data_IF_328323511560
#
_entry.id   IF_328323511560
#
_cell.length_a   1.000
_cell.length_b   1.000
_cell.length_c   1.000
_cell.angle_alpha   90.00
_cell.angle_beta   90.00
_cell.angle_gamma   90.00
#
_symmetry.space_group_name_H-M   'P 1'
#
loop_
_entity.id
_entity.type
_entity.pdbx_description
1 polymer ?
#
# COMPACT_ATOMS: atom_id res chain seq x y z
N UNK A 1 25.05 62.71 70.00
CA UNK A 1 23.63 63.81 69.96
C UNK A 1 23.73 63.32 68.43
N UNK A 2 22.60 63.05 67.55
CA UNK A 2 22.08 63.82 66.71
C UNK A 2 22.19 63.29 65.34
N UNK A 3 22.01 62.05 64.80
CA UNK A 3 21.04 61.23 63.85
C UNK A 3 20.56 62.12 62.32
N UNK A 4 20.93 62.10 61.35
CA UNK A 4 20.42 62.75 60.04
C UNK A 4 20.14 61.23 59.39
N UNK A 5 19.23 61.03 59.53
CA UNK A 5 18.71 59.93 57.77
C UNK A 5 18.74 60.61 56.66
N UNK A 6 19.35 60.26 55.86
CA UNK A 6 19.09 60.84 54.79
C UNK A 6 18.26 60.26 53.75
N UNK A 7 17.05 60.43 53.44
CA UNK A 7 15.72 59.89 52.97
C UNK A 7 16.11 59.87 51.56
N UNK A 8 16.16 59.10 50.64
CA UNK A 8 15.95 59.50 49.31
C UNK A 8 15.21 59.78 48.46
N UNK A 9 15.77 60.86 47.61
CA UNK A 9 14.49 61.83 46.74
C UNK A 9 13.73 61.14 45.85
N UNK A 10 12.84 61.27 45.43
CA UNK A 10 11.63 60.64 44.76
C UNK A 10 12.34 60.94 43.28
N UNK A 11 13.39 61.67 42.87
CA UNK A 11 13.79 62.00 41.95
C UNK A 11 14.64 60.97 41.53
N UNK A 12 15.60 59.68 42.50
CA UNK A 12 16.52 59.21 42.15
C UNK A 12 15.88 57.93 42.21
N UNK A 13 14.58 56.87 42.23
CA UNK A 13 13.75 56.34 42.08
C UNK A 13 12.83 56.00 40.43
N UNK A 14 13.17 57.47 39.82
CA UNK A 14 12.43 57.52 38.35
C UNK A 14 13.96 57.24 37.46
N UNK A 15 15.18 57.45 37.69
CA UNK A 15 16.50 57.18 37.19
C UNK A 15 16.70 55.50 37.20
N UNK A 16 16.39 54.98 37.89
CA UNK A 16 16.99 53.60 37.59
C UNK A 16 15.39 53.20 37.79
N UNK A 17 14.27 53.17 36.99
CA UNK A 17 13.48 51.93 36.18
C UNK A 17 13.18 52.85 34.74
N UNK A 18 14.15 53.43 34.64
CA UNK A 18 14.79 53.64 32.66
C UNK A 18 15.65 53.04 32.55
N UNK A 19 16.32 51.94 33.21
CA UNK A 19 17.65 51.30 32.78
C UNK A 19 17.42 49.49 32.81
N UNK A 20 16.31 49.56 33.19
CA UNK A 20 15.84 47.81 33.01
C UNK A 20 14.79 47.59 32.10
N UNK A 21 14.64 48.36 30.97
CA UNK A 21 13.57 48.60 29.68
C UNK A 21 14.34 48.00 28.59
N UNK A 22 15.62 47.84 28.77
CA UNK A 22 16.18 47.80 27.24
C UNK A 22 17.17 46.59 27.34
N UNK A 23 16.23 45.42 28.01
CA UNK A 23 16.97 43.30 28.09
C UNK A 23 16.07 42.61 27.48
N UNK A 24 16.49 42.31 26.27
CA UNK A 24 16.17 41.12 25.73
C UNK A 24 14.83 41.23 24.50
N UNK A 25 15.02 41.87 23.68
CA UNK A 25 14.41 41.22 22.51
C UNK A 25 15.67 40.26 22.50
N UNK A 26 15.77 39.34 22.71
CA UNK A 26 16.72 38.11 22.01
C UNK A 26 16.06 37.89 20.94
N UNK A 27 16.87 37.74 19.72
CA UNK A 27 15.77 37.38 18.54
C UNK A 27 15.52 35.73 18.92
N UNK A 28 14.24 35.14 19.51
CA UNK A 28 14.27 33.91 19.65
C UNK A 28 15.35 33.25 18.37
N UNK A 29 16.46 32.49 18.64
CA UNK A 29 17.11 31.57 18.11
C UNK A 29 15.83 30.81 17.26
N UNK A 30 15.58 31.26 16.28
CA UNK A 30 14.92 30.13 15.51
C UNK A 30 15.92 28.83 15.58
N UNK A 31 15.66 27.90 16.01
CA UNK A 31 16.73 26.57 15.91
C UNK A 31 16.26 26.44 14.33
N UNK A 32 17.14 26.90 13.23
CA UNK A 32 16.55 26.35 11.67
C UNK A 32 16.49 24.57 12.32
N UNK A 33 15.34 24.27 12.15
CA UNK A 33 14.70 23.03 12.20
C UNK A 33 15.74 21.98 11.01
N UNK A 34 17.01 21.63 11.35
CA UNK A 34 17.78 20.94 10.23
C UNK A 34 16.72 20.19 9.46
N UNK A 35 17.44 20.83 7.96
CA UNK A 35 16.36 20.41 7.02
C UNK A 35 15.64 18.91 7.00
N UNK A 36 14.30 18.56 6.73
CA UNK A 36 13.49 17.27 6.96
C UNK A 36 14.05 16.00 5.64
N UNK A 37 14.34 15.16 6.01
CA UNK A 37 14.30 14.49 7.53
C UNK A 37 15.23 14.57 8.30
N UNK A 38 14.71 15.17 9.65
CA UNK A 38 16.73 14.90 10.63
C UNK A 38 16.04 13.54 11.70
N UNK A 39 14.89 13.05 11.76
CA UNK A 39 15.20 11.83 12.56
C UNK A 39 14.21 10.63 11.64
N UNK A 40 14.33 9.33 11.99
CA UNK A 40 13.62 8.73 11.83
C UNK A 40 12.10 9.02 10.97
N UNK A 41 11.68 8.26 9.60
CA UNK A 41 10.61 8.04 9.24
C UNK A 41 9.99 6.85 9.34
N UNK A 42 8.90 6.59 9.63
CA UNK A 42 7.86 5.36 9.50
C UNK A 42 6.86 5.58 7.78
N UNK A 43 7.23 4.24 7.63
CA UNK A 43 6.32 3.78 6.45
C UNK A 43 5.70 2.66 6.69
N UNK A 44 3.78 3.03 7.08
CA UNK A 44 2.98 1.83 7.08
C UNK A 44 2.86 1.23 5.91
N UNK A 45 2.76 -0.26 6.08
CA UNK A 45 2.08 -1.16 5.09
C UNK A 45 1.13 -1.41 5.91
N UNK A 46 -0.17 -1.40 4.95
CA UNK A 46 -1.11 -1.78 5.78
C UNK A 46 -1.75 -3.44 5.55
N UNK A 47 -1.08 -3.99 4.85
CA UNK A 47 -0.49 -5.58 4.90
C UNK A 47 0.11 -6.70 6.03
N UNK A 48 -0.05 -7.61 5.48
CA UNK A 48 1.08 -8.64 5.97
C UNK A 48 2.46 -8.68 6.14
N UNK A 49 3.57 -9.27 6.62
CA UNK A 49 4.79 -8.96 5.95
C UNK A 49 4.75 -10.52 5.53
N UNK A 50 5.72 -10.27 4.11
CA UNK A 50 6.08 -11.20 3.24
C UNK A 50 4.90 -11.24 1.86
N UNK A 51 4.22 -11.00 2.12
CA UNK A 51 3.07 -10.03 0.73
C UNK A 51 3.69 -9.02 -0.21
N UNK A 52 3.54 -8.69 -1.37
CA UNK A 52 3.93 -7.83 -2.19
C UNK A 52 3.92 -6.72 -2.27
N UNK A 53 3.02 -5.88 -1.16
CA UNK A 53 2.74 -4.50 -0.99
C UNK A 53 4.14 -4.32 0.47
N UNK A 54 4.12 -5.33 1.30
CA UNK A 54 5.18 -5.18 1.98
C UNK A 54 6.78 -5.18 1.67
N UNK A 55 7.02 -6.16 0.50
CA UNK A 55 8.60 -6.21 -0.30
C UNK A 55 8.32 -4.89 -1.01
N UNK A 56 7.53 -4.44 -1.94
CA UNK A 56 7.55 -2.96 -1.99
C UNK A 56 8.28 -1.74 -1.54
N UNK A 57 7.41 -1.83 -0.30
CA UNK A 57 7.73 -1.00 0.84
C UNK A 57 8.97 -0.96 1.23
N UNK A 58 9.51 -1.93 1.41
CA UNK A 58 10.79 -2.62 2.10
C UNK A 58 12.03 -1.69 0.71
N UNK A 59 11.54 -2.53 -0.44
CA UNK A 59 12.61 -1.94 -1.04
C UNK A 59 12.99 -0.09 -1.31
N UNK A 60 11.61 0.08 -1.48
CA UNK A 60 11.43 1.80 -1.32
C UNK A 60 11.99 2.29 0.18
N UNK A 61 11.64 2.06 1.38
CA UNK A 61 12.37 2.23 2.54
C UNK A 61 14.20 1.97 2.37
N UNK A 62 14.36 1.35 1.95
CA UNK A 62 16.14 1.28 1.56
C UNK A 62 16.43 2.02 1.14
N UNK A 63 15.60 2.11 -0.40
CA UNK A 63 16.31 3.40 -1.17
C UNK A 63 15.95 4.92 -0.71
N UNK A 64 15.34 5.28 -0.19
CA UNK A 64 15.09 6.29 0.70
C UNK A 64 15.56 6.77 1.28
N UNK A 65 16.20 5.19 2.47
CA UNK A 65 17.16 5.76 3.40
C UNK A 65 18.49 6.47 3.14
N UNK A 66 18.92 5.24 1.87
CA UNK A 66 20.38 5.62 1.07
C UNK A 66 20.17 7.16 0.73
N UNK A 67 19.08 7.97 -0.05
CA UNK A 67 19.22 8.67 -0.59
C UNK A 67 19.34 10.42 0.39
N UNK A 68 18.38 9.95 1.82
CA UNK A 68 17.66 10.74 2.02
C UNK A 68 18.66 11.39 3.86
N UNK A 69 19.61 10.23 3.83
CA UNK A 69 20.59 9.83 5.23
C UNK A 69 19.47 9.39 6.47
N UNK A 70 18.23 9.26 6.55
CA UNK A 70 17.68 8.66 7.99
C UNK A 70 16.98 7.17 7.78
N UNK A 71 17.33 6.72 8.78
CA UNK A 71 16.23 5.32 9.01
C UNK A 71 14.61 5.28 8.38
N UNK A 72 14.41 4.80 7.35
CA UNK A 72 12.52 4.50 6.83
C UNK A 72 12.42 2.86 7.47
N UNK A 73 11.61 3.04 8.35
CA UNK A 73 10.83 2.16 8.83
C UNK A 73 9.59 1.86 9.22
N UNK A 74 9.44 0.34 8.22
CA UNK A 74 8.23 -0.34 7.86
C UNK A 74 7.77 -0.81 9.09
N UNK A 75 6.37 -0.53 9.06
CA UNK A 75 5.69 -0.75 9.90
C UNK A 75 4.13 -1.33 9.28
N UNK A 76 3.94 -3.10 9.50
CA UNK A 76 2.82 -3.60 9.10
C UNK A 76 1.84 -3.66 10.09
N UNK A 77 0.64 -2.29 9.33
CA UNK A 77 -0.41 -2.09 10.43
C UNK A 77 -2.00 -3.00 9.88
N UNK A 78 -1.86 -4.20 9.83
CA UNK A 78 -3.28 -4.86 9.26
C UNK A 78 -4.33 -4.88 9.79
N UNK A 79 -5.27 -5.47 9.43
CA UNK A 79 -6.90 -5.69 9.83
C UNK A 79 -8.15 -4.85 8.89
N UNK A 80 -9.25 -5.04 9.11
CA UNK A 80 -10.10 -5.05 8.47
C UNK A 80 -10.13 -4.56 7.08
N UNK A 81 -9.76 -5.21 6.14
CA UNK A 81 -9.28 -5.59 4.74
C UNK A 81 -8.68 -4.40 4.39
N UNK A 82 -8.02 -3.71 5.21
CA UNK A 82 -6.61 -2.73 4.96
C UNK A 82 -7.53 -1.55 5.49
N UNK A 83 -8.20 -1.17 6.40
CA UNK A 83 -8.51 -0.18 7.01
C UNK A 83 -7.62 0.31 8.33
N UNK A 84 -7.32 -0.39 8.89
CA UNK A 84 -5.99 -0.67 9.90
C UNK A 84 -5.01 0.69 9.63
N UNK A 85 -4.54 -0.04 8.61
CA UNK A 85 -3.76 0.74 8.22
C UNK A 85 -3.85 2.02 7.37
N UNK A 86 -4.46 2.01 6.38
CA UNK A 86 -4.69 2.90 5.85
C UNK A 86 -5.26 3.99 6.99
N UNK A 87 -5.87 3.77 7.64
CA UNK A 87 -6.32 5.39 8.65
C UNK A 87 -5.24 5.49 9.33
N UNK A 88 -4.61 4.87 9.78
CA UNK A 88 -3.16 4.97 10.32
C UNK A 88 -2.54 6.21 9.60
N UNK A 89 -2.27 6.08 8.10
CA UNK A 89 -2.01 7.46 7.35
C UNK A 89 -2.31 8.19 7.11
N UNK A 90 -3.62 8.60 6.99
CA UNK A 90 -4.83 9.35 7.35
C UNK A 90 -4.50 10.40 8.24
N UNK A 91 -4.44 9.40 9.80
CA UNK A 91 -4.94 10.32 10.33
C UNK A 91 -3.40 10.79 11.10
N UNK A 92 -2.29 10.40 10.84
CA UNK A 92 -1.37 10.82 11.48
C UNK A 92 -0.99 12.38 11.05
N UNK A 93 0.10 12.70 11.92
CA UNK A 93 0.60 14.30 12.05
C UNK A 93 0.80 14.36 10.54
N UNK A 94 0.54 15.81 9.41
CA UNK A 94 1.13 15.99 8.51
C UNK A 94 2.86 16.67 8.49
N UNK A 95 3.36 16.24 9.31
CA UNK A 95 4.95 16.82 9.52
C UNK A 95 6.05 15.67 8.80
N UNK A 96 5.72 14.93 7.73
CA UNK A 96 6.25 13.84 6.88
C UNK A 96 7.01 13.09 7.49
N UNK A 97 6.70 12.86 9.17
CA UNK A 97 7.07 11.51 9.38
C UNK A 97 6.42 10.42 9.35
N UNK A 98 5.39 10.46 9.28
CA UNK A 98 4.87 8.93 9.36
C UNK A 98 3.89 9.15 7.71
N UNK A 99 4.59 8.16 6.61
CA UNK A 99 3.76 7.86 5.90
C UNK A 99 3.46 6.52 5.64
N UNK A 100 2.79 6.23 4.40
CA UNK A 100 2.96 5.22 4.25
C UNK A 100 2.75 4.71 2.19
N UNK A 101 2.54 2.88 2.63
CA UNK A 101 2.03 2.35 1.22
C UNK A 101 0.78 2.40 0.77
N UNK A 102 -0.15 3.17 0.07
CA UNK A 102 -1.48 3.18 -0.17
C UNK A 102 -1.12 1.86 -1.50
N UNK A 103 -2.40 0.98 -1.22
CA UNK A 103 -3.38 -0.17 -2.21
C UNK A 103 -4.33 0.25 -2.35
N UNK A 104 -4.67 -0.26 -3.34
CA UNK A 104 -6.26 -0.37 -4.18
C UNK A 104 -7.45 -0.52 -3.56
N UNK A 105 -7.13 -0.92 -2.05
CA UNK A 105 -8.59 -1.19 -1.76
C UNK A 105 -8.56 0.51 -0.90
N UNK A 106 -8.16 1.40 -1.30
CA UNK A 106 -8.68 2.96 -0.63
C UNK A 106 -9.27 3.02 -1.64
N UNK A 107 -9.60 2.71 -3.09
CA UNK A 107 -10.59 3.43 -4.26
C UNK A 107 -11.54 2.00 -3.88
N UNK A 108 -11.88 1.22 -2.95
CA UNK A 108 -12.49 0.30 -2.45
C UNK A 108 -13.33 -0.17 -1.53
N UNK A 109 -12.84 0.33 -0.09
CA UNK A 109 -12.87 0.20 0.96
C UNK A 109 -14.62 1.31 1.65
N UNK A 110 -14.64 2.47 0.97
CA UNK A 110 -15.94 3.09 1.05
C UNK A 110 -16.89 2.73 0.45
N UNK A 111 -16.29 2.05 -0.59
CA UNK A 111 -17.99 1.53 -1.57
C UNK A 111 -18.58 0.19 -0.58
N UNK A 112 -17.73 -0.50 -0.16
CA UNK A 112 -18.50 -1.02 1.16
C UNK A 112 -18.58 -0.63 2.09
N UNK A 113 -18.71 0.38 2.48
CA UNK A 113 -19.02 1.23 4.08
C UNK A 113 -17.99 1.14 5.07
N UNK A 114 -16.97 0.55 4.83
CA UNK A 114 -16.16 0.12 5.93
C UNK A 114 -15.62 0.99 6.55
N UNK A 115 -15.48 2.32 5.77
CA UNK A 115 -14.52 3.50 6.17
C UNK A 115 -15.36 4.69 5.38
N UNK A 116 -14.51 6.01 5.67
CA UNK A 116 -15.03 7.44 5.18
C UNK A 116 -13.86 7.60 4.26
N UNK A 117 -12.81 6.97 4.62
CA UNK A 117 -11.70 7.32 3.86
C UNK A 117 -11.84 6.87 2.53
N UNK A 118 -11.17 8.03 1.57
CA UNK A 118 -11.02 8.20 0.15
C UNK A 118 -9.67 8.52 -0.66
N UNK A 119 -9.45 8.03 -2.08
CA UNK A 119 -8.22 8.90 -2.54
C UNK A 119 -7.94 10.16 -1.87
N UNK A 120 -8.99 11.03 -1.74
CA UNK A 120 -9.24 12.44 -1.64
C UNK A 120 -8.28 13.02 -0.03
N UNK A 121 -8.34 11.58 0.98
CA UNK A 121 -8.31 11.57 2.20
C UNK A 121 -6.12 11.72 2.34
N UNK A 122 -5.82 11.76 1.17
CA UNK A 122 -4.22 11.54 1.60
C UNK A 122 -3.57 12.98 0.58
N UNK A 123 -2.46 13.11 0.74
CA UNK A 123 -1.19 14.03 0.01
C UNK A 123 -0.56 12.47 -0.80
N UNK A 124 -0.95 12.43 -1.94
CA UNK A 124 0.10 11.62 -2.84
C UNK A 124 1.14 11.79 -3.16
N UNK A 125 2.12 11.27 -3.51
CA UNK A 125 3.70 11.13 -3.42
C UNK A 125 3.97 10.78 -4.43
N UNK A 126 3.87 9.49 -4.80
CA UNK A 126 4.39 8.47 -6.36
C UNK A 126 3.18 7.28 -6.38
N UNK A 127 2.89 6.55 -7.93
CA UNK A 127 2.52 5.37 -8.17
C UNK A 127 3.90 5.08 -8.52
N UNK A 128 4.07 3.75 -7.81
CA UNK A 128 5.33 2.78 -8.13
C UNK A 128 5.22 0.96 -8.76
N UNK A 129 4.45 0.77 -8.70
CA UNK A 129 3.93 -0.83 -8.74
C UNK A 129 2.76 -0.77 -9.26
N UNK A 130 2.15 -1.65 -10.34
CA UNK A 130 0.95 -2.34 -10.80
C UNK A 130 1.18 -3.59 -10.98
N UNK A 131 0.18 -4.47 -10.28
CA UNK A 131 0.49 -6.33 -10.49
C UNK A 131 -0.83 -6.80 -10.85
N UNK A 132 -1.09 -7.59 -11.76
CA UNK A 132 -2.26 -8.33 -12.48
C UNK A 132 -2.23 -9.38 -10.89
N UNK A 133 -3.70 -9.82 -10.81
CA UNK A 133 -3.89 -11.50 -10.46
C UNK A 133 -3.23 -12.72 -10.98
N UNK A 134 -3.00 -13.46 -10.32
CA UNK A 134 -2.89 -15.28 -10.51
C UNK A 134 -3.67 -15.86 -10.30
N UNK A 135 -3.48 -17.47 -10.65
CA UNK A 135 -4.50 -17.93 -10.00
C UNK A 135 -3.27 -19.22 -9.80
N UNK A 136 -3.03 -19.46 -8.44
CA UNK A 136 -2.05 -20.53 -7.61
C UNK A 136 -2.83 -21.52 -7.07
N UNK A 137 -2.44 -22.66 -7.20
CA UNK A 137 -2.77 -23.84 -6.20
C UNK A 137 -1.03 -24.21 -5.71
N UNK A 138 -1.97 -25.43 -4.53
CA UNK A 138 -0.64 -25.73 -3.57
C UNK A 138 -0.42 -26.90 -4.90
N UNK A 139 1.31 -27.46 -4.91
CA UNK A 139 1.44 -28.26 -5.68
C UNK A 139 1.08 -29.62 -5.87
N UNK A 140 0.67 -29.77 -4.42
CA UNK A 140 0.03 -31.08 -4.53
C UNK A 140 -1.53 -31.20 -5.13
N UNK A 141 -1.63 -30.01 -5.64
CA UNK A 141 -3.24 -29.76 -5.72
C UNK A 141 -3.32 -31.17 -7.16
N UNK A 142 -4.49 -31.81 -7.57
CA UNK A 142 -4.49 -32.43 -8.37
C UNK A 142 -4.41 -31.99 -10.41
N UNK A 143 -4.98 -30.81 -10.22
CA UNK A 143 -5.09 -29.76 -11.19
C UNK A 143 -3.82 -29.06 -11.52
N UNK A 144 -3.20 -29.64 -13.24
CA UNK A 144 -1.98 -29.11 -13.92
C UNK A 144 -2.06 -27.80 -14.64
N UNK A 145 -3.37 -27.56 -14.58
CA UNK A 145 -3.56 -26.17 -15.34
C UNK A 145 -4.86 -25.62 -14.93
N UNK A 146 -5.26 -24.18 -15.55
CA UNK A 146 -6.27 -23.63 -14.93
C UNK A 146 -7.78 -23.70 -15.65
N UNK A 147 -7.51 -24.35 -16.87
CA UNK A 147 -8.73 -25.22 -17.36
C UNK A 147 -9.32 -26.32 -16.21
N UNK A 148 -8.57 -27.13 -16.02
CA UNK A 148 -9.28 -28.32 -15.45
C UNK A 148 -9.15 -27.84 -13.76
N UNK A 149 -9.04 -26.99 -13.18
CA UNK A 149 -9.39 -26.10 -11.66
C UNK A 149 -10.70 -25.98 -12.18
N UNK A 150 -10.89 -24.54 -13.08
CA UNK A 150 -12.15 -23.72 -13.60
C UNK A 150 -13.70 -25.48 -13.84
N UNK A 151 -13.00 -26.23 -14.52
CA UNK A 151 -14.39 -27.57 -14.81
C UNK A 151 -14.26 -28.34 -13.40
N UNK A 152 -13.42 -28.51 -12.35
CA UNK A 152 -13.85 -28.55 -11.71
C UNK A 152 -14.69 -27.58 -10.36
N UNK A 153 -14.23 -26.87 -10.67
CA UNK A 153 -15.05 -25.42 -9.58
C UNK A 153 -16.69 -25.24 -10.18
N UNK A 154 -16.70 -25.34 -11.68
CA UNK A 154 -18.07 -25.71 -12.46
C UNK A 154 -19.09 -26.67 -11.80
N UNK A 155 -18.20 -27.68 -11.54
CA UNK A 155 -19.20 -29.17 -11.31
C UNK A 155 -19.13 -29.50 -9.89
N UNK A 156 -18.62 -28.30 -8.86
CA UNK A 156 -18.88 -28.45 -7.91
C UNK A 156 -19.98 -27.93 -7.30
N UNK A 157 -20.21 -27.94 -6.26
CA UNK A 157 -21.84 -26.93 -5.24
C UNK A 157 -20.94 -26.49 -4.91
N UNK A 158 -21.60 -25.00 -4.70
CA UNK A 158 -20.95 -23.71 -4.27
C UNK A 158 -20.62 -23.92 -2.77
N UNK A 159 -19.44 -23.16 -2.60
CA UNK A 159 -18.75 -23.21 -1.45
C UNK A 159 -17.98 -24.25 -0.92
N UNK A 160 -18.14 -25.33 -2.14
CA UNK A 160 -16.82 -26.73 -1.77
C UNK A 160 -15.23 -25.97 -2.10
N UNK A 161 -15.42 -25.21 -3.15
CA UNK A 161 -13.48 -24.39 -3.08
C UNK A 161 -13.75 -23.16 -2.35
N UNK A 162 -12.19 -22.84 -1.70
CA UNK A 162 -12.14 -22.16 -0.88
C UNK A 162 -11.08 -21.15 -1.75
N UNK A 163 -10.70 -20.46 -1.61
CA UNK A 163 -9.88 -18.84 -1.88
C UNK A 163 -9.90 -18.50 -0.66
N UNK A 164 -8.51 -17.62 -0.98
CA UNK A 164 -8.23 -16.47 -0.56
C UNK A 164 -7.14 -15.47 -1.03
N UNK A 165 -6.51 -14.21 -0.36
CA UNK A 165 -5.78 -13.26 -1.18
C UNK A 165 -5.39 -12.11 -0.19
N UNK A 166 -6.37 -11.65 0.60
CA UNK A 166 -6.41 -10.26 1.41
C UNK A 166 -7.94 -10.69 2.07
N UNK A 167 -8.41 -9.37 2.53
CA UNK A 167 -9.56 -9.18 3.32
C UNK A 167 -10.73 -9.07 2.40
N UNK A 168 -12.12 -9.72 2.67
CA UNK A 168 -13.13 -9.75 1.77
C UNK A 168 -13.22 -8.58 1.12
N UNK A 169 -13.75 -8.76 -0.06
CA UNK A 169 -13.80 -7.31 -1.08
C UNK A 169 -13.07 -6.68 -1.70
N UNK A 170 -11.80 -6.95 -1.02
CA UNK A 170 -10.32 -6.46 -1.70
C UNK A 170 -10.09 -7.11 -2.72
N UNK A 171 -9.05 -6.70 -3.57
CA UNK A 171 -8.79 -7.01 -4.86
C UNK A 171 -8.66 -8.31 -5.55
N UNK A 172 -7.83 -8.96 -4.55
CA UNK A 172 -7.80 -10.51 -5.00
C UNK A 172 -9.27 -11.00 -5.25
N UNK A 173 -10.20 -10.67 -3.95
CA UNK A 173 -11.70 -11.50 -4.20
C UNK A 173 -12.30 -10.77 -5.05
N UNK A 174 -12.00 -9.59 -5.38
CA UNK A 174 -12.39 -8.92 -6.79
C UNK A 174 -12.21 -10.02 -8.21
N UNK A 175 -10.91 -9.95 -8.05
CA UNK A 175 -10.30 -10.73 -9.15
C UNK A 175 -10.51 -11.96 -9.35
N UNK A 176 -11.51 -13.02 -8.17
CA UNK A 176 -11.74 -14.19 -8.41
C UNK A 176 -13.17 -14.17 -8.54
N UNK A 177 -14.21 -13.25 -8.08
CA UNK A 177 -15.77 -12.98 -8.73
C UNK A 177 -15.41 -12.73 -9.94
N UNK A 178 -14.53 -11.70 -10.65
CA UNK A 178 -14.52 -11.48 -11.83
C UNK A 178 -14.39 -13.02 -12.77
N UNK A 179 -13.51 -13.56 -12.44
CA UNK A 179 -13.22 -14.95 -13.28
C UNK A 179 -14.35 -15.65 -13.25
N UNK A 180 -14.85 -15.65 -11.77
CA UNK A 180 -16.28 -16.68 -11.74
C UNK A 180 -17.70 -15.83 -12.66
N UNK A 181 -17.61 -14.88 -12.43
CA UNK A 181 -18.60 -14.31 -13.33
C UNK A 181 -18.30 -14.19 -15.11
N UNK A 182 -16.78 -14.16 -15.57
CA UNK A 182 -16.92 -14.68 -17.02
C UNK A 182 -16.82 -16.24 -17.02
N UNK A 183 -16.97 -17.01 -16.18
CA UNK A 183 -16.96 -18.47 -16.08
C UNK A 183 -18.90 -18.83 -16.58
N UNK A 184 -19.77 -17.44 -16.38
CA UNK A 184 -21.44 -17.80 -16.09
C UNK A 184 -21.24 -18.27 -14.21
N UNK A 185 -20.23 -18.22 -13.33
CA UNK A 185 -20.69 -18.58 -12.55
C UNK A 185 -21.10 -17.33 -11.29
N UNK A 186 -21.95 -17.61 -10.25
CA UNK A 186 -22.51 -17.09 -9.16
C UNK A 186 -21.48 -16.08 -8.43
N UNK A 187 -21.04 -14.69 -7.46
CA UNK A 187 -19.37 -14.75 -7.38
C UNK A 187 -19.24 -14.90 -5.55
N UNK A 188 -20.28 -16.14 -5.36
CA UNK A 188 -19.48 -16.50 -3.92
C UNK A 188 -20.08 -18.46 -4.67
N UNK A 189 -19.62 -18.55 -5.67
CA UNK A 189 -19.73 -20.02 -5.76
C UNK A 189 -18.35 -20.54 -5.30
N UNK A 190 -17.13 -19.93 -5.62
CA UNK A 190 -16.11 -20.51 -4.22
C UNK A 190 -15.69 -19.39 -2.95
N UNK A 191 -15.98 -20.08 -1.88
CA UNK A 191 -16.10 -19.68 -0.63
C UNK A 191 -14.79 -18.96 -0.36
N UNK A 192 -15.03 -17.33 -0.23
CA UNK A 192 -13.49 -16.64 0.16
C UNK A 192 -13.55 -16.77 1.78
N UNK A 193 -11.76 -16.93 2.19
CA UNK A 193 -11.20 -16.91 3.04
C UNK A 193 -10.91 -15.39 3.63
N UNK A 194 -11.26 -14.58 4.07
CA UNK A 194 -10.39 -13.44 4.19
C UNK A 194 -8.63 -13.65 5.15
N UNK A 195 -8.18 -12.67 4.83
CA UNK A 195 -6.94 -12.74 5.08
C UNK A 195 -6.30 -11.49 5.33
N UNK A 196 -5.29 -11.25 6.04
CA UNK A 196 -4.13 -9.90 6.27
C UNK A 196 -3.34 -9.77 5.38
N UNK A 197 -3.69 -10.49 3.94
CA UNK A 197 -2.48 -9.95 2.83
C UNK A 197 -2.29 -11.45 1.82
N UNK A 198 -1.73 -11.23 0.78
CA UNK A 198 -0.50 -12.48 0.16
C UNK A 198 0.13 -13.24 1.08
N UNK A 199 0.71 -13.23 1.78
CA UNK A 199 1.89 -13.63 2.64
C UNK A 199 1.07 -14.64 3.50
N UNK A 200 0.55 -14.29 4.24
CA UNK A 200 -0.68 -15.44 5.53
C UNK A 200 -1.84 -16.10 4.43
N UNK A 201 -2.03 -15.87 3.32
CA UNK A 201 -2.88 -16.40 2.50
C UNK A 201 -1.68 -17.42 1.69
N UNK A 202 -0.69 -17.10 1.11
CA UNK A 202 -0.04 -18.09 0.32
C UNK A 202 0.45 -19.61 1.86
N UNK A 203 0.90 -18.81 2.95
CA UNK A 203 1.31 -20.03 4.08
C UNK A 203 -0.09 -20.79 4.33
N UNK A 204 -1.02 -21.06 3.92
CA UNK A 204 -2.53 -21.09 4.67
C UNK A 204 -2.87 -22.24 3.52
N UNK A 205 -2.33 -21.61 2.11
CA UNK A 205 -2.09 -22.22 0.78
C UNK A 205 -1.29 -23.51 0.94
N UNK A 206 0.03 -23.15 1.13
CA UNK A 206 0.83 -24.06 1.33
C UNK A 206 0.51 -25.38 2.61
N UNK A 207 -0.31 -25.15 3.70
CA UNK A 207 -0.83 -25.93 4.62
C UNK A 207 -2.18 -26.25 4.13
N UNK A 208 -2.66 -26.35 2.94
CA UNK A 208 -3.69 -27.19 2.43
C UNK A 208 -5.07 -26.14 3.14
N UNK A 209 -5.01 -25.19 3.79
CA UNK A 209 -6.04 -24.59 4.32
C UNK A 209 -7.09 -23.97 3.29
N UNK A 210 -6.50 -24.55 1.85
CA UNK A 210 -6.49 -23.19 0.92
C UNK A 210 -6.71 -23.87 -0.06
N UNK A 211 -7.76 -24.45 -1.65
CA UNK A 211 -7.46 -24.85 -2.65
C UNK A 211 -7.01 -24.51 -4.07
N UNK A 212 -7.32 -22.87 -3.85
CA UNK A 212 -6.54 -21.76 -4.50
C UNK A 212 -6.49 -20.39 -4.20
N UNK A 213 -5.52 -19.72 -4.16
CA UNK A 213 -5.16 -18.12 -4.32
C UNK A 213 -5.52 -17.06 -5.67
N UNK A 214 -5.62 -16.02 -5.20
CA UNK A 214 -5.53 -15.14 -6.39
C UNK A 214 -4.43 -13.68 -6.19
N UNK A 215 -3.66 -14.24 -5.48
CA UNK A 215 -2.43 -13.42 -5.46
C UNK A 215 -1.49 -13.38 -6.89
N UNK A 216 -1.16 -11.86 -6.84
CA UNK A 216 -0.11 -11.91 -8.42
C UNK A 216 0.74 -13.02 -8.36
N UNK A 217 1.62 -13.47 -8.98
CA UNK A 217 2.50 -14.38 -9.25
C UNK A 217 3.77 -14.03 -8.52
N UNK A 218 4.04 -12.57 -8.82
CA UNK A 218 5.61 -12.63 -7.93
C UNK A 218 4.94 -12.90 -6.30
N UNK A 219 4.37 -12.91 -5.50
CA UNK A 219 3.82 -13.43 -4.37
C UNK A 219 4.00 -14.46 -4.02
N UNK A 220 3.44 -15.31 -5.27
CA UNK A 220 3.54 -17.25 -5.37
C UNK A 220 4.69 -17.54 -5.07
N UNK A 221 5.80 -17.04 -6.08
CA UNK A 221 7.42 -17.06 -6.49
C UNK A 221 7.93 -18.15 -5.43
N UNK A 222 8.43 -17.42 -4.42
CA UNK A 222 9.18 -18.16 -3.27
C UNK A 222 8.55 -20.10 -3.37
N UNK A 223 7.08 -19.68 -3.25
CA UNK A 223 6.60 -20.77 -2.88
C UNK A 223 6.41 -21.98 -4.25
N UNK A 224 6.26 -21.48 -5.15
CA UNK A 224 6.60 -22.22 -6.31
C UNK A 224 7.97 -22.42 -6.13
N UNK A 225 8.75 -21.73 -6.56
CA UNK A 225 10.23 -22.40 -6.51
C UNK A 225 10.62 -23.32 -5.30
N UNK A 226 9.63 -23.25 -4.71
CA UNK A 226 10.49 -24.27 -3.07
C UNK A 226 9.53 -25.51 -3.96
N UNK A 227 8.73 -25.51 -4.78
CA UNK A 227 8.18 -26.49 -5.14
C UNK A 227 6.70 -26.97 -4.20
N UNK A 228 6.27 -26.22 -3.28
CA UNK A 228 4.65 -26.26 -2.81
C UNK A 228 3.96 -25.77 -3.09
N UNK A 229 3.82 -24.44 -4.39
CA UNK A 229 2.58 -24.05 -5.25
C UNK A 229 2.91 -24.21 -6.07
N UNK A 230 1.78 -24.18 -7.57
CA UNK A 230 1.97 -24.05 -8.90
C UNK A 230 1.22 -23.11 -9.41
N UNK A 231 1.82 -22.03 -9.98
CA UNK A 231 1.03 -21.06 -10.77
C UNK A 231 0.40 -21.34 -12.10
N UNK A 232 -0.73 -21.31 -12.09
CA UNK A 232 -2.18 -22.11 -12.78
C UNK A 232 -2.02 -20.91 -14.54
N UNK A 233 -2.26 -19.65 -14.19
CA UNK A 233 -2.82 -18.64 -14.70
C UNK A 233 -2.56 -16.88 -14.05
N UNK A 234 -2.25 -16.29 -15.11
CA UNK A 234 -2.34 -14.38 -14.94
C UNK A 234 -3.45 -13.64 -15.72
N UNK A 235 -4.14 -13.00 -14.70
CA UNK A 235 -5.45 -12.40 -15.32
C UNK A 235 -4.87 -11.61 -15.85
N UNK A 236 -3.92 -11.41 -16.83
CA UNK A 236 -3.67 -10.08 -17.36
C UNK A 236 -3.27 -10.27 -19.05
N UNK A 237 -3.59 -8.69 -19.84
CA UNK A 237 -3.35 -8.85 -22.13
C UNK A 237 -2.10 -9.72 -21.94
N UNK A 238 -1.15 -9.97 -21.13
CA UNK A 238 0.18 -10.72 -21.64
C UNK A 238 0.63 -11.51 -20.62
N UNK A 239 1.41 -12.32 -21.05
CA UNK A 239 2.10 -13.20 -19.96
C UNK A 239 3.39 -12.28 -19.26
N UNK A 240 3.38 -12.43 -18.32
CA UNK A 240 4.63 -11.85 -17.31
C UNK A 240 5.54 -12.67 -17.64
N UNK A 241 6.89 -11.78 -18.02
CA UNK A 241 8.21 -12.12 -18.38
C UNK A 241 8.93 -12.77 -17.67
N UNK A 242 8.69 -12.51 -16.22
CA UNK A 242 10.01 -13.12 -14.98
C UNK A 242 8.98 -14.48 -15.04
N UNK A 243 7.73 -14.65 -15.77
CA UNK A 243 6.83 -16.12 -15.58
C UNK A 243 6.32 -16.55 -16.53
N UNK A 244 7.46 -16.50 -17.87
CA UNK A 244 6.96 -16.58 -19.44
C UNK A 244 6.32 -18.45 -19.37
N UNK A 245 6.10 -19.16 -18.75
CA UNK A 245 5.78 -20.28 -18.59
C UNK A 245 4.18 -20.24 -17.97
N UNK A 246 3.68 -19.19 -17.11
CA UNK A 246 2.61 -19.06 -17.04
C UNK A 246 1.58 -18.48 -17.55
N UNK A 247 0.33 -19.35 -18.33
CA UNK A 247 -0.16 -18.36 -19.51
C UNK A 247 -1.27 -17.65 -18.92
N UNK A 248 -1.89 -16.81 -19.56
CA UNK A 248 -2.87 -16.02 -19.22
C UNK A 248 -4.36 -16.56 -19.27
N UNK A 249 -5.41 -16.15 -18.62
CA UNK A 249 -6.65 -16.80 -19.01
C UNK A 249 -7.13 -16.83 -19.82
N UNK A 250 -6.86 -16.07 -21.02
CA UNK A 250 -6.75 -15.53 -22.60
C UNK A 250 -6.81 -16.83 -23.35
N UNK A 251 -5.61 -16.97 -23.18
CA UNK A 251 -4.73 -18.02 -23.71
C UNK A 251 -5.07 -19.69 -23.34
N UNK A 252 -4.99 -19.58 -22.18
CA UNK A 252 -6.02 -21.42 -21.19
C UNK A 252 -7.13 -21.01 -21.62
N UNK A 253 -8.08 -19.90 -20.98
CA UNK A 253 -9.66 -20.62 -21.53
C UNK A 253 -10.42 -19.63 -22.46
N UNK A 254 -9.99 -18.20 -23.74
CA UNK A 254 -10.66 -17.73 -23.79
C UNK A 254 -11.17 -16.50 -22.68
N UNK A 255 -10.97 -16.47 -21.93
CA UNK A 255 -11.57 -15.74 -20.67
C UNK A 255 -10.89 -14.36 -20.71
N UNK A 256 -11.18 -13.32 -21.56
CA UNK A 256 -10.68 -11.59 -21.58
C UNK A 256 -11.20 -11.32 -20.30
N UNK A 257 -10.14 -11.31 -19.39
CA UNK A 257 -10.12 -10.45 -18.04
C UNK A 257 -9.30 -10.28 -17.37
N UNK A 258 -8.90 -8.78 -16.98
CA UNK A 258 -7.73 -8.54 -16.14
C UNK A 258 -8.30 -7.31 -15.21
N UNK A 259 -7.41 -7.28 -14.43
CA UNK A 259 -7.58 -6.78 -13.06
C UNK A 259 -6.40 -6.16 -12.12
N UNK A 260 -5.73 -4.74 -11.92
CA UNK A 260 -4.49 -5.00 -10.82
C UNK A 260 -4.82 -4.59 -9.37
N UNK A 261 -3.82 -4.91 -9.48
CA UNK A 261 -3.31 -4.22 -7.61
C UNK A 261 -2.32 -3.43 -8.23
N UNK A 262 -2.44 -1.95 -7.23
CA UNK A 262 -1.53 -0.94 -7.51
C UNK A 262 -0.99 -0.41 -6.24
N UNK A 263 0.28 0.32 -6.23
CA UNK A 263 0.74 0.60 -4.95
C UNK A 263 1.73 1.71 -5.10
N UNK A 264 1.26 2.84 -4.74
CA UNK A 264 1.95 4.15 -4.40
C UNK A 264 2.34 4.73 -2.81
N UNK A 265 3.17 5.91 -3.00
CA UNK A 265 4.32 6.36 -1.69
C UNK A 265 2.79 7.64 -1.55
N UNK A 266 2.19 7.68 -0.02
CA UNK A 266 1.52 8.75 0.28
C UNK A 266 1.99 8.66 1.78
N UNK A 267 0.94 10.30 2.34
CA UNK A 267 1.41 11.16 3.20
C UNK A 267 -0.47 10.89 3.67
N UNK A 268 -0.65 11.65 5.25
CA UNK A 268 -1.70 12.27 5.66
C UNK A 268 -1.92 13.56 4.62
N UNK A 269 -3.23 14.03 4.80
CA UNK A 269 -3.65 15.34 3.91
C UNK A 269 -2.66 16.53 4.44
N UNK A 270 -2.20 17.50 3.26
CA UNK A 270 -1.66 18.80 4.02
C UNK A 270 -0.15 18.55 4.43
N UNK A 271 0.29 17.44 3.71
CA UNK A 271 1.91 17.72 3.95
C UNK A 271 2.54 19.04 3.57
N UNK A 272 3.53 19.02 4.15
CA UNK A 272 4.18 20.48 3.65
C UNK A 272 4.58 20.16 2.00
N UNK A 273 5.15 21.44 1.34
CA UNK A 273 5.45 21.59 0.19
C UNK A 273 6.86 21.15 -0.19
N UNK A 274 7.47 21.51 1.20
CA UNK A 274 9.05 21.10 0.74
C UNK A 274 9.50 19.98 1.07
N UNK A 275 8.82 19.41 1.79
CA UNK A 275 8.82 17.75 2.74
C UNK A 275 8.21 16.86 1.11
N UNK A 276 6.97 17.21 0.53
CA UNK A 276 6.66 16.64 -0.67
C UNK A 276 7.62 16.74 -1.66
N UNK A 277 7.77 17.74 -1.80
CA UNK A 277 8.84 18.02 -3.08
C UNK A 277 10.12 17.10 -3.05
N UNK A 278 10.30 17.11 -2.06
CA UNK A 278 11.81 16.30 -1.66
C UNK A 278 11.62 14.84 -1.73
N UNK A 279 10.52 14.12 -0.98
CA UNK A 279 10.46 12.97 -1.23
C UNK A 279 9.50 12.26 -2.39
N UNK A 280 9.14 13.50 -3.31
CA UNK A 280 8.67 13.13 -4.72
C UNK A 280 10.40 12.94 -5.46
N UNK A 281 10.97 13.74 -5.60
CA UNK A 281 12.06 13.91 -6.04
C UNK A 281 13.04 12.39 -5.40
N UNK A 282 13.28 12.09 -4.31
CA UNK A 282 13.93 10.91 -3.78
C UNK A 282 13.24 9.48 -4.52
N UNK A 283 11.69 9.56 -4.10
CA UNK A 283 10.84 8.58 -4.54
C UNK A 283 11.24 8.70 -6.24
N UNK A 284 11.17 9.09 -7.35
CA UNK A 284 11.66 9.59 -8.33
C UNK A 284 13.15 8.41 -9.11
N UNK A 285 13.67 9.33 -8.29
CA UNK A 285 15.45 8.86 -8.26
C UNK A 285 15.36 7.48 -8.08
N UNK A 286 14.59 6.52 -6.72
CA UNK A 286 14.15 5.05 -6.11
C UNK A 286 13.80 4.47 -7.36
N UNK A 287 12.35 4.88 -8.07
CA UNK A 287 11.99 4.23 -9.30
C UNK A 287 12.88 4.33 -10.64
N UNK A 288 13.49 5.24 -10.80
CA UNK A 288 14.70 5.13 -11.35
C UNK A 288 15.68 3.98 -11.33
N UNK A 289 16.04 4.18 -10.24
CA UNK A 289 17.09 2.82 -10.30
C UNK A 289 17.41 2.11 -10.26
N UNK A 290 18.57 1.67 -10.84
CA UNK A 290 18.75 -0.13 -11.30
C UNK A 290 18.78 -0.85 -10.36
N UNK A 291 18.88 -0.78 -9.11
CA UNK A 291 18.48 -2.12 -7.69
C UNK A 291 17.38 -2.13 -7.70
N UNK A 292 16.23 -0.38 -7.66
CA UNK A 292 14.81 -1.22 -7.61
C UNK A 292 14.29 -2.01 -9.00
N UNK A 293 14.90 -1.27 -10.20
CA UNK A 293 14.29 -2.01 -11.07
C UNK A 293 14.69 -3.92 -11.41
N UNK A 294 15.77 -3.89 -10.77
CA UNK A 294 16.26 -5.17 -10.77
C UNK A 294 15.54 -6.40 -9.90
N UNK A 295 15.32 -5.52 -8.40
CA UNK A 295 14.54 -6.28 -7.36
C UNK A 295 13.16 -6.37 -7.84
N UNK A 296 12.67 -5.42 -8.22
CA UNK A 296 10.73 -5.85 -9.17
C UNK A 296 11.24 -6.48 -10.13
N UNK A 297 12.11 -6.63 -11.05
CA UNK A 297 11.90 -7.29 -12.42
C UNK A 297 12.43 -8.55 -12.10
N UNK A 298 13.14 -9.27 -11.27
CA UNK A 298 13.94 -10.25 -10.78
C UNK A 298 12.88 -11.61 -10.49
N UNK A 299 11.76 -10.31 -9.61
CA UNK A 299 10.91 -11.15 -8.76
C UNK A 299 9.61 -11.42 -9.83
N UNK A 300 9.13 -10.39 -10.85
CA UNK A 300 8.27 -10.27 -11.84
C UNK A 300 6.97 -9.18 -11.03
N UNK A 301 7.92 -8.32 -10.18
CA UNK A 301 6.56 -7.07 -10.04
C UNK A 301 7.06 -6.37 -10.80
N UNK A 302 5.54 -5.20 -11.24
CA UNK A 302 5.57 -4.43 -12.45
C UNK A 302 6.24 -3.09 -11.30
N UNK A 303 6.54 -2.53 -12.45
CA UNK A 303 7.27 -1.04 -11.93
C UNK A 303 6.20 0.14 -12.97
N UNK A 304 5.76 1.07 -12.55
CA UNK A 304 4.90 2.38 -12.48
C UNK A 304 5.37 2.60 -12.01
N UNK A 305 5.51 4.28 -13.04
CA UNK A 305 5.53 5.47 -12.49
C UNK A 305 4.54 6.61 -12.66
N UNK A 306 4.15 7.60 -11.30
CA UNK A 306 3.50 8.57 -12.05
C UNK A 306 3.54 9.87 -11.00
N UNK A 307 4.00 10.58 -11.31
CA UNK A 307 3.71 11.76 -10.12
C UNK A 307 2.61 11.99 -9.33
N UNK A 308 2.49 13.14 -8.50
CA UNK A 308 1.43 13.52 -7.21
C UNK A 308 0.25 13.82 -8.74
N UNK A 309 0.55 14.39 -9.36
CA UNK A 309 -0.83 14.76 -10.23
C UNK A 309 -1.66 13.46 -11.08
N UNK A 310 0.05 13.24 -11.50
CA UNK A 310 -0.89 11.41 -12.09
C UNK A 310 -1.08 10.63 -11.35
N UNK A 311 -0.84 10.83 -10.32
CA UNK A 311 -1.14 9.58 -9.44
C UNK A 311 -2.33 10.01 -8.43
N UNK A 312 -2.72 10.92 -8.43
CA UNK A 312 -4.20 11.78 -8.17
C UNK A 312 -5.32 11.28 -8.69
N UNK A 313 -4.74 11.69 -10.30
CA UNK A 313 -5.56 11.31 -11.75
C UNK A 313 -6.08 10.05 -11.69
N UNK A 314 -5.30 9.02 -11.56
CA UNK A 314 -5.26 7.65 -11.12
C UNK A 314 -5.55 6.85 -9.90
N UNK A 315 -5.76 7.26 -9.13
CA UNK A 315 -6.42 6.89 -8.06
C UNK A 315 -8.15 7.52 -8.53
N UNK A 316 -8.36 8.84 -9.22
CA UNK A 316 -9.71 9.04 -9.54
C UNK A 316 -10.19 8.15 -9.74
N UNK A 317 -9.63 8.09 -11.04
CA UNK A 317 -9.68 7.13 -12.13
C UNK A 317 -9.98 5.50 -11.66
N UNK A 318 -9.02 5.10 -10.44
CA UNK A 318 -9.23 3.38 -9.96
C UNK A 318 -10.83 3.59 -9.28
N UNK A 319 -11.07 4.85 -8.41
CA UNK A 319 -12.22 4.45 -7.61
C UNK A 319 -13.57 4.50 -8.30
N UNK A 320 -13.77 4.92 -9.36
CA UNK A 320 -14.90 5.08 -10.05
C UNK A 320 -14.54 3.61 -10.74
N UNK A 321 -14.10 3.20 -11.13
CA UNK A 321 -13.39 1.64 -12.12
C UNK A 321 -13.74 0.52 -11.28
N UNK A 322 -13.17 0.69 -9.83
CA UNK A 322 -13.40 -0.17 -8.89
C UNK A 322 -14.72 -0.23 -8.14
N UNK A 323 -15.63 1.03 -8.39
CA UNK A 323 -17.31 0.73 -7.57
C UNK A 323 -17.81 0.49 -8.53
N UNK A 324 -17.69 0.63 -9.79
CA UNK A 324 -18.40 0.40 -10.60
C UNK A 324 -18.33 -1.33 -10.73
N UNK A 325 -16.96 -1.92 -10.87
CA UNK A 325 -16.95 -3.35 -11.09
C UNK A 325 -16.96 -4.03 -9.68
N UNK A 326 -17.02 -3.39 -8.45
CA UNK A 326 -17.76 -4.40 -7.16
C UNK A 326 -19.28 -4.05 -7.12
N UNK A 327 -19.78 -3.32 -7.37
CA UNK A 327 -21.38 -3.07 -8.08
C UNK A 327 -22.10 -4.31 -8.78
N UNK A 328 -20.72 -4.75 -10.20
CA UNK A 328 -21.44 -5.73 -10.84
C UNK A 328 -20.96 -6.83 -10.51
N UNK A 329 -20.08 -6.77 -9.48
CA UNK A 329 -19.87 -7.84 -8.81
C UNK A 329 -20.57 -8.47 -7.36
N UNK A 330 -21.67 -7.81 -7.17
CA UNK A 330 -22.19 -8.14 -5.92
C UNK A 330 -22.31 -7.56 -4.73
N UNK A 331 -20.77 -7.22 -4.42
CA UNK A 331 -19.93 -7.00 -3.46
C UNK A 331 -20.38 -5.61 -2.76
N UNK A 332 -20.83 -4.93 -3.43
CA UNK A 332 -21.91 -3.46 -2.83
C UNK A 332 -23.35 -3.11 -3.25
N UNK A 333 -23.97 -2.43 -2.45
CA UNK A 333 -25.40 -2.40 -2.79
C UNK A 333 -25.66 -0.84 -3.09
#
# INVERSE_FOLDING_TARGET
MLDSRLRPSRRNILTAAGALGAAAVVPGLARAQGAWPNRPVTLICPWGAGGGTDATVRIIANLLEKDLGQPFNVVNRTGGSGVVGHSAIATAPADGYTLGILTVEIAMMHWQKLTELTPASYTPLALMNEDPPGVTVNAASPYQNVRALADAIKASPAGKFKASGTGQGGIWHLALVGWLQAMGLRPNHVAWVPSNGAGPAMQDLAANGLDLVTCSLPESRALVEAGKARSLAIMANERNPAFASVPTLKESMGVDYSVGAWRGIAGPKGLPADVSARLVTALKKANESKEYRDFMGNRGFGVRWADPAGFTSFMTAADAAMGAAMKSAGLVT
#
